data_IF_821396522643
#
_entry.id   IF_821396522643
#
_cell.length_a   1.000
_cell.length_b   1.000
_cell.length_c   1.000
_cell.angle_alpha   90.00
_cell.angle_beta   90.00
_cell.angle_gamma   90.00
#
_symmetry.space_group_name_H-M   'P 1'
#
loop_
_entity.id
_entity.type
_entity.pdbx_description
1 polymer ?
#
# COMPACT_ATOMS: atom_id res chain seq x y z
N UNK A 1 19.77 -0.54 -1.85
CA UNK A 1 18.17 -0.26 -1.55
C UNK A 1 17.42 -1.28 -0.57
N UNK A 2 17.92 -2.52 -0.69
CA UNK A 2 17.19 -3.30 0.26
C UNK A 2 16.94 -3.46 1.48
N UNK A 3 18.30 -2.14 2.33
CA UNK A 3 18.22 -2.07 3.33
C UNK A 3 17.83 -0.92 3.81
N UNK A 4 17.29 0.22 2.73
CA UNK A 4 16.57 1.37 3.23
C UNK A 4 15.17 1.29 3.10
N UNK A 5 14.79 -0.18 2.44
CA UNK A 5 13.21 -0.20 2.48
C UNK A 5 12.91 -1.22 3.89
N UNK A 6 13.66 -2.02 4.54
CA UNK A 6 13.62 -2.70 5.42
C UNK A 6 13.64 -1.41 7.15
N UNK A 7 14.46 -0.52 6.68
CA UNK A 7 14.68 0.59 7.21
C UNK A 7 13.20 1.85 7.73
N UNK A 8 12.42 1.61 6.33
CA UNK A 8 11.45 2.32 5.88
C UNK A 8 10.06 1.76 7.27
N UNK A 9 10.16 0.47 6.75
CA UNK A 9 8.74 -0.48 7.81
C UNK A 9 9.23 0.20 8.93
N UNK A 10 10.61 -0.12 9.56
CA UNK A 10 11.15 0.21 11.36
C UNK A 10 11.00 1.20 11.43
N UNK A 11 10.71 2.64 10.40
CA UNK A 11 10.68 4.21 10.82
C UNK A 11 9.48 4.47 11.20
N UNK A 12 8.07 3.92 10.49
CA UNK A 12 6.72 4.33 10.72
C UNK A 12 6.27 3.10 11.99
N UNK A 13 6.74 2.30 11.76
CA UNK A 13 6.68 1.36 13.19
C UNK A 13 7.01 1.81 14.37
N UNK A 14 8.03 2.07 14.48
CA UNK A 14 8.54 2.70 15.37
C UNK A 14 8.67 4.16 15.90
N UNK A 15 7.38 4.76 15.19
CA UNK A 15 7.33 6.14 15.13
C UNK A 15 5.94 5.69 16.48
N UNK A 16 6.70 7.55 17.94
CA UNK A 16 6.07 7.59 18.79
C UNK A 16 4.51 7.79 18.56
N UNK A 17 4.30 8.55 17.42
CA UNK A 17 2.74 8.70 17.11
C UNK A 17 2.19 7.93 16.58
N UNK A 18 2.34 7.05 15.89
CA UNK A 18 1.81 5.78 15.61
C UNK A 18 1.50 5.18 16.59
N UNK A 19 2.25 4.92 17.44
CA UNK A 19 2.32 3.92 18.92
C UNK A 19 1.34 4.38 19.84
N UNK A 20 1.21 5.72 19.97
CA UNK A 20 0.00 6.62 21.05
C UNK A 20 -1.10 6.21 20.41
N UNK A 21 -1.39 6.70 19.36
CA UNK A 21 -2.37 6.59 18.54
C UNK A 21 -2.80 5.11 18.53
N UNK A 22 -2.40 3.65 18.56
CA UNK A 22 -3.04 2.97 18.01
C UNK A 22 -3.24 2.28 19.34
N UNK A 23 -2.52 2.66 20.91
CA UNK A 23 -2.28 2.24 22.45
C UNK A 23 -3.60 2.79 22.39
N UNK A 24 -4.15 4.31 22.86
CA UNK A 24 -5.55 4.60 22.74
C UNK A 24 -6.92 3.42 22.83
N UNK A 25 -6.53 2.21 22.07
CA UNK A 25 -7.70 1.58 22.01
C UNK A 25 -7.31 -0.04 21.94
N UNK A 26 -8.00 -0.86 23.47
CA UNK A 26 -6.96 -1.80 23.10
C UNK A 26 -7.27 -2.89 22.00
N UNK A 27 -8.68 -2.68 21.13
CA UNK A 27 -8.28 -3.44 19.82
C UNK A 27 -7.04 -3.00 18.82
N UNK A 28 -6.73 -1.91 18.86
CA UNK A 28 -6.00 -1.16 18.09
C UNK A 28 -4.97 -1.92 18.23
N UNK A 29 -4.11 -1.55 19.34
CA UNK A 29 -2.98 -2.38 19.99
C UNK A 29 -2.64 -3.25 20.07
N UNK A 30 -3.92 -4.47 20.34
CA UNK A 30 -4.03 -5.73 19.55
C UNK A 30 -3.67 -5.99 18.53
N UNK A 31 -4.11 -5.49 17.45
CA UNK A 31 -4.15 -5.53 15.99
C UNK A 31 -2.61 -5.16 15.59
N UNK A 32 -2.22 -3.57 16.39
CA UNK A 32 -0.78 -3.58 15.81
C UNK A 32 -0.23 -4.51 16.09
N UNK A 33 0.00 -4.98 17.76
CA UNK A 33 0.73 -6.13 17.78
C UNK A 33 1.30 -7.37 17.07
N UNK A 34 -0.22 -7.70 16.16
CA UNK A 34 -0.35 -8.81 15.18
C UNK A 34 0.39 -8.02 14.00
N UNK A 35 0.31 -7.34 13.77
CA UNK A 35 1.14 -6.43 12.45
C UNK A 35 2.71 -6.71 12.98
N UNK A 36 2.51 -6.15 13.71
CA UNK A 36 4.51 -5.85 14.20
C UNK A 36 5.13 -7.26 14.44
N UNK A 37 4.23 -8.35 14.71
CA UNK A 37 4.98 -9.98 14.93
C UNK A 37 5.15 -10.34 13.29
N UNK A 38 4.11 -9.91 12.39
CA UNK A 38 4.60 -10.11 10.57
C UNK A 38 5.91 -9.61 10.13
N UNK A 39 5.90 -8.38 10.75
CA UNK A 39 6.64 -7.53 10.28
C UNK A 39 8.26 -6.81 10.53
N UNK A 40 8.44 -7.73 11.74
CA UNK A 40 9.86 -7.69 12.72
C UNK A 40 9.61 -6.76 13.64
N UNK A 41 10.11 -6.82 14.88
CA UNK A 41 10.44 -6.05 15.98
C UNK A 41 10.82 -4.54 15.48
N UNK A 42 10.68 -3.81 15.66
CA UNK A 42 10.97 -2.30 15.15
C UNK A 42 12.21 -2.11 16.07
N UNK A 43 12.96 -1.46 15.31
CA UNK A 43 14.61 -1.00 16.64
C UNK A 43 14.18 0.73 16.69
N UNK A 44 14.16 1.15 17.91
CA UNK A 44 14.39 2.51 17.94
C UNK A 44 15.64 2.94 17.55
N UNK A 45 15.37 2.99 15.92
CA UNK A 45 16.91 3.83 15.77
C UNK A 45 16.69 5.43 15.60
N UNK A 46 18.14 6.17 15.87
CA UNK A 46 18.02 7.71 16.46
C UNK A 46 18.25 7.85 15.47
N UNK A 47 17.63 8.57 14.73
CA UNK A 47 17.66 8.91 12.99
C UNK A 47 17.40 10.48 12.92
N UNK A 48 18.45 11.33 12.30
CA UNK A 48 17.87 12.53 11.94
C UNK A 48 16.88 12.58 11.25
N UNK A 49 15.85 13.97 11.39
CA UNK A 49 14.73 14.54 10.45
C UNK A 49 14.88 14.38 9.25
N UNK A 50 16.11 14.49 8.38
CA UNK A 50 16.48 14.60 6.97
C UNK A 50 16.36 13.50 6.46
N UNK A 51 17.19 12.67 7.27
CA UNK A 51 17.35 11.21 7.24
C UNK A 51 16.52 10.34 7.11
N UNK A 52 15.53 10.44 8.12
CA UNK A 52 14.13 9.86 8.10
C UNK A 52 12.70 10.36 7.12
N UNK A 53 12.96 11.48 6.84
CA UNK A 53 12.14 12.18 5.12
C UNK A 53 13.12 11.11 3.91
N UNK A 54 14.23 10.95 3.80
CA UNK A 54 14.78 10.17 2.84
C UNK A 54 14.54 8.62 3.01
N UNK A 55 14.48 8.09 3.84
CA UNK A 55 13.84 6.79 4.20
C UNK A 55 12.80 6.41 4.00
N UNK A 56 12.17 7.28 4.13
CA UNK A 56 10.26 7.24 3.73
C UNK A 56 9.97 7.50 2.62
N UNK A 57 10.80 8.97 1.98
CA UNK A 57 10.25 8.75 0.73
C UNK A 57 10.78 7.96 -0.26
N UNK A 58 12.31 7.03 -0.06
CA UNK A 58 12.58 5.69 -0.42
C UNK A 58 11.90 4.85 -0.88
N UNK A 59 11.03 4.68 0.56
CA UNK A 59 9.74 3.31 0.63
C UNK A 59 8.49 3.94 -0.28
N UNK A 60 8.07 4.61 -0.45
CA UNK A 60 7.06 5.16 -1.15
C UNK A 60 7.70 5.52 -2.80
N UNK A 61 9.18 5.59 -3.09
CA UNK A 61 9.72 5.45 -4.35
C UNK A 61 9.35 3.79 -4.72
N UNK A 62 10.08 2.89 -3.61
CA UNK A 62 9.90 1.49 -3.92
C UNK A 62 8.06 0.83 -4.22
N UNK A 63 7.46 1.62 -3.20
CA UNK A 63 6.07 1.69 -3.75
C UNK A 63 5.84 1.68 -4.90
N UNK A 64 5.70 2.74 -5.29
CA UNK A 64 5.59 3.45 -6.59
C UNK A 64 5.95 2.90 -7.91
N UNK A 65 7.12 2.16 -7.77
CA UNK A 65 7.92 1.11 -8.77
C UNK A 65 7.46 -0.34 -9.27
N UNK A 66 6.80 -1.17 -7.66
CA UNK A 66 6.12 -1.88 -7.50
C UNK A 66 4.68 -1.84 -8.06
N UNK A 67 3.98 -0.83 -7.77
CA UNK A 67 2.38 -0.62 -8.51
C UNK A 67 2.76 -0.28 -10.15
N UNK A 68 3.71 0.52 -10.49
CA UNK A 68 3.62 0.70 -12.05
C UNK A 68 4.22 -1.14 -12.59
N UNK A 69 5.22 -1.76 -12.30
CA UNK A 69 5.32 -2.42 -12.26
C UNK A 69 4.11 -3.98 -12.54
N UNK A 70 3.31 -4.02 -11.64
CA UNK A 70 1.79 -4.14 -11.46
C UNK A 70 1.16 -4.10 -12.90
N UNK A 71 1.23 -2.73 -12.74
CA UNK A 71 0.56 -2.47 -14.08
C UNK A 71 0.86 -2.66 -15.12
N UNK A 72 2.26 -2.63 -15.61
CA UNK A 72 2.72 -3.15 -16.85
C UNK A 72 2.12 -4.54 -16.67
N UNK A 73 2.16 -5.74 -15.83
CA UNK A 73 1.46 -6.76 -16.19
C UNK A 73 0.10 -6.98 -16.47
N UNK A 74 -0.33 -5.86 -15.93
CA UNK A 74 -2.29 -5.89 -16.27
C UNK A 74 -1.87 -5.28 -17.95
N UNK A 75 -1.32 -4.49 -18.26
CA UNK A 75 -1.23 -4.51 -19.71
C UNK A 75 -1.14 -5.37 -20.50
N UNK A 76 0.36 -6.24 -20.04
CA UNK A 76 0.13 -7.37 -20.97
C UNK A 76 0.06 -8.14 -21.27
N UNK A 77 -0.91 -8.23 -19.99
CA UNK A 77 -2.30 -9.85 -19.85
C UNK A 77 -2.93 -9.18 -21.09
N UNK A 78 -3.54 -8.06 -20.64
CA UNK A 78 -4.94 -7.25 -21.49
C UNK A 78 -4.26 -7.27 -23.30
N UNK A 79 -2.92 -7.41 -23.10
CA UNK A 79 -2.61 -6.97 -24.58
C UNK A 79 -2.54 -8.49 -25.32
N UNK A 80 -1.87 -9.61 -24.45
CA UNK A 80 -2.54 -11.16 -24.58
C UNK A 80 -3.45 -11.56 -25.10
N UNK A 81 -4.78 -11.01 -23.86
CA UNK A 81 -6.13 -10.94 -24.06
C UNK A 81 -6.83 -10.96 -25.38
N UNK A 82 -6.06 -9.75 -25.88
CA UNK A 82 -6.67 -9.24 -26.78
C UNK A 82 -6.24 -9.93 -28.06
N UNK A 83 -5.31 -10.55 -28.60
CA UNK A 83 -4.73 -11.42 -29.58
C UNK A 83 -5.16 -12.96 -29.37
N UNK A 84 -5.56 -13.37 -28.49
CA UNK A 84 -6.06 -15.04 -28.31
C UNK A 84 -7.76 -15.08 -28.46
N UNK A 85 -8.35 -13.51 -28.23
CA UNK A 85 -9.65 -13.72 -27.97
C UNK A 85 -10.42 -12.56 -28.27
N UNK A 86 -10.99 -12.91 -28.89
CA UNK A 86 -12.00 -11.30 -30.14
C UNK A 86 -13.35 -10.86 -29.03
N UNK A 87 -13.81 -12.21 -28.25
CA UNK A 87 -14.85 -12.09 -27.26
C UNK A 87 -14.49 -11.14 -25.86
N UNK A 88 -13.01 -10.97 -25.75
CA UNK A 88 -12.67 -10.69 -24.25
C UNK A 88 -12.73 -9.29 -23.76
N UNK A 89 -13.11 -8.29 -24.67
CA UNK A 89 -13.06 -6.89 -24.91
C UNK A 89 -13.71 -6.18 -23.86
N UNK A 90 -14.43 -6.77 -22.41
CA UNK A 90 -14.45 -6.28 -21.28
C UNK A 90 -13.42 -6.23 -20.61
N UNK A 91 -12.90 -7.84 -20.26
CA UNK A 91 -11.51 -8.25 -19.22
C UNK A 91 -10.68 -7.40 -20.25
N UNK A 92 -10.27 -7.29 -21.28
CA UNK A 92 -8.87 -6.40 -21.61
C UNK A 92 -9.06 -4.96 -21.40
N UNK A 93 -10.59 -4.55 -21.65
CA UNK A 93 -10.64 -2.95 -20.87
C UNK A 93 -10.13 -2.91 -19.35
N UNK A 94 -10.95 -3.82 -19.04
CA UNK A 94 -10.72 -3.41 -17.55
C UNK A 94 -9.09 -3.76 -16.98
N UNK A 95 -8.81 -4.54 -17.60
CA UNK A 95 -7.30 -4.19 -17.29
C UNK A 95 -6.21 -3.31 -18.01
N UNK A 96 -6.31 -2.86 -19.27
CA UNK A 96 -6.05 -1.78 -19.58
C UNK A 96 -6.15 -0.30 -18.48
N UNK A 97 -7.23 -0.44 -18.21
CA UNK A 97 -7.63 0.57 -17.15
C UNK A 97 -7.30 0.52 -15.82
N UNK A 98 -7.14 -0.69 -15.41
CA UNK A 98 -6.10 -1.44 -14.21
C UNK A 98 -4.49 -0.90 -14.15
N UNK A 99 -4.00 -0.99 -15.83
CA UNK A 99 -2.90 -0.40 -15.44
C UNK A 99 -2.66 0.79 -16.01
N UNK A 100 -3.77 1.75 -16.36
CA UNK A 100 -3.52 3.38 -16.48
C UNK A 100 -3.79 3.78 -14.83
N UNK A 101 -4.89 3.35 -14.20
CA UNK A 101 -4.56 3.82 -12.62
C UNK A 101 -3.51 3.54 -11.98
N UNK A 102 -2.86 2.29 -11.82
CA UNK A 102 -1.88 2.05 -11.31
C UNK A 102 -0.84 2.57 -11.82
N UNK A 103 -0.47 3.22 -12.64
CA UNK A 103 0.34 3.84 -13.57
C UNK A 103 0.53 5.36 -12.96
N UNK A 104 -0.76 6.06 -12.84
CA UNK A 104 -0.91 6.86 -12.41
C UNK A 104 -0.66 7.50 -10.90
N UNK A 105 -1.11 6.19 -9.98
CA UNK A 105 -1.25 6.19 -8.26
C UNK A 105 0.27 5.80 -8.61
N UNK A 106 1.11 5.25 -9.09
CA UNK A 106 2.70 5.00 -8.99
C UNK A 106 3.26 6.44 -9.33
N UNK A 107 3.04 7.14 -10.33
CA UNK A 107 3.64 8.50 -10.60
C UNK A 107 3.44 9.30 -9.38
N UNK A 108 2.65 9.91 -8.98
CA UNK A 108 1.71 10.62 -8.13
C UNK A 108 2.73 9.91 -6.95
N UNK A 109 2.92 8.96 -6.57
CA UNK A 109 3.88 8.24 -4.96
C UNK A 109 5.34 8.56 -5.74
N UNK A 110 5.71 9.09 -6.98
CA UNK A 110 7.12 9.06 -7.25
C UNK A 110 7.21 10.97 -6.95
N UNK A 111 6.26 11.88 -7.40
CA UNK A 111 6.36 12.68 -6.95
C UNK A 111 6.16 13.70 -6.20
N UNK A 112 5.39 12.66 -5.45
CA UNK A 112 5.17 12.73 -3.67
C UNK A 112 6.45 12.31 -2.79
N UNK A 113 7.14 11.25 -3.04
CA UNK A 113 8.16 11.06 -2.67
C UNK A 113 9.36 11.97 -2.73
N UNK A 114 9.20 13.09 -4.10
CA UNK A 114 10.45 14.01 -4.32
C UNK A 114 10.18 15.06 -3.11
N UNK A 115 8.58 15.45 -3.35
CA UNK A 115 8.29 16.60 -2.98
C UNK A 115 7.92 16.63 -1.02
N UNK A 116 8.43 15.09 -0.79
CA UNK A 116 8.03 14.97 0.54
C UNK A 116 9.89 15.06 1.17
N UNK A 117 10.50 14.67 0.61
CA UNK A 117 12.04 14.84 0.63
C UNK A 117 12.70 16.14 0.90
N UNK A 118 11.87 16.95 0.37
CA UNK A 118 12.35 18.24 0.38
C UNK A 118 11.55 19.21 1.66
N UNK A 119 10.50 18.35 2.20
CA UNK A 119 9.43 18.66 3.12
C UNK A 119 8.58 19.53 2.96
N UNK A 120 7.81 19.41 1.80
CA UNK A 120 6.88 19.97 1.12
C UNK A 120 5.47 19.80 1.59
N UNK A 121 4.28 20.59 2.11
CA UNK A 121 2.80 20.24 2.21
C UNK A 121 2.34 19.08 1.21
N UNK A 122 3.13 19.71 -0.17
CA UNK A 122 2.13 18.78 -0.94
C UNK A 122 2.68 17.60 -1.38
N UNK A 123 3.60 17.22 -1.14
CA UNK A 123 4.23 15.74 -0.78
C UNK A 123 3.66 14.88 0.31
N UNK A 124 3.36 15.32 1.31
CA UNK A 124 2.83 14.69 2.50
C UNK A 124 1.16 14.00 1.74
N UNK A 125 0.30 15.06 1.58
CA UNK A 125 -0.86 14.88 0.24
C UNK A 125 -0.55 14.54 -0.73
N UNK A 126 0.24 14.06 -1.27
CA UNK A 126 0.20 13.25 -2.64
C UNK A 126 1.08 11.56 -2.35
N UNK A 127 1.51 11.60 -1.22
CA UNK A 127 1.41 10.58 -0.67
C UNK A 127 0.24 9.66 0.12
N UNK A 128 -0.37 10.39 0.71
CA UNK A 128 -1.88 9.97 1.09
C UNK A 128 -3.11 9.77 0.33
N UNK A 129 -2.89 10.49 -0.95
CA UNK A 129 -3.69 10.20 -1.80
C UNK A 129 -3.41 9.13 -2.23
N UNK A 130 -2.00 8.92 -2.89
CA UNK A 130 -1.15 7.40 -3.45
C UNK A 130 -1.83 6.25 -2.65
N UNK A 131 -2.00 6.39 -1.15
CA UNK A 131 -1.77 4.74 -0.14
C UNK A 131 -3.82 5.09 -0.58
N UNK A 132 -4.47 5.64 -0.09
CA UNK A 132 -5.72 5.60 -0.50
C UNK A 132 -6.26 4.97 -1.77
N UNK A 133 -5.19 5.66 -3.05
CA UNK A 133 -5.73 4.60 -3.94
C UNK A 133 -5.40 3.27 -4.43
N UNK A 134 -4.37 3.11 -3.96
CA UNK A 134 -3.74 1.47 -3.66
C UNK A 134 -4.62 1.01 -2.72
N UNK A 135 -4.79 1.69 -1.36
CA UNK A 135 -5.98 0.48 -0.76
C UNK A 135 -7.44 0.66 -1.66
N UNK A 136 -7.51 1.20 -1.84
CA UNK A 136 -8.96 1.22 -2.96
C UNK A 136 -8.92 0.22 -4.03
N UNK A 137 -7.38 0.20 -4.73
CA UNK A 137 -7.65 -1.42 -5.74
C UNK A 137 -7.27 -2.31 -5.02
N UNK A 138 -6.45 -2.51 -3.86
CA UNK A 138 -6.24 -3.76 -3.91
C UNK A 138 -7.63 -4.19 -2.86
N UNK A 139 -8.44 -3.37 -2.22
CA UNK A 139 -10.00 -3.88 -1.51
C UNK A 139 -10.85 -4.48 -3.23
N UNK A 140 -10.82 -3.59 -3.97
CA UNK A 140 -11.76 -4.29 -5.24
C UNK A 140 -10.99 -5.57 -5.67
N UNK A 141 -9.60 -5.67 -5.88
CA UNK A 141 -8.95 -6.68 -6.29
C UNK A 141 -9.06 -7.96 -5.28
N UNK A 142 -9.40 -7.81 -4.15
CA UNK A 142 -8.79 -9.09 -3.05
C UNK A 142 -11.07 -9.00 -3.09
N UNK A 143 -12.31 -8.35 -3.37
CA UNK A 143 -13.45 -8.92 -2.99
C UNK A 143 -13.19 -9.40 -5.10
N UNK A 144 -13.02 -9.24 -5.93
CA UNK A 144 -13.39 -9.49 -6.89
C UNK A 144 -12.57 -10.69 -6.88
N UNK A 145 -11.27 -11.02 -6.40
CA UNK A 145 -11.01 -12.54 -6.32
C UNK A 145 -11.39 -13.41 -5.57
N UNK A 146 -12.07 -13.14 -4.68
CA UNK A 146 -12.92 -13.91 -3.41
C UNK A 146 -14.18 -14.16 -4.47
N UNK A 147 -14.78 -13.20 -5.21
CA UNK A 147 -16.17 -13.55 -5.63
C UNK A 147 -15.25 -14.88 -7.06
N UNK A 148 -14.64 -14.83 -7.93
CA UNK A 148 -14.06 -15.43 -8.59
C UNK A 148 -13.91 -16.67 -8.20
N UNK A 149 -13.13 -17.12 -6.97
CA UNK A 149 -13.03 -18.52 -6.46
C UNK A 149 -14.06 -18.76 -5.92
N UNK A 150 -14.98 -18.47 -5.03
CA UNK A 150 -16.41 -18.83 -5.06
C UNK A 150 -17.45 -19.03 -5.83
N UNK A 151 -17.33 -18.72 -7.27
CA UNK A 151 -18.28 -18.66 -8.33
C UNK A 151 -17.29 -20.31 -9.21
N UNK A 152 -16.22 -20.21 -8.94
CA UNK A 152 -15.31 -21.45 -9.08
C UNK A 152 -15.72 -22.38 -8.58
N UNK A 153 -16.22 -22.41 -7.24
CA UNK A 153 -15.70 -23.25 -6.45
C UNK A 153 -14.61 -23.93 -6.03
N UNK A 154 -13.18 -23.32 -6.19
CA UNK A 154 -12.26 -23.27 -6.04
C UNK A 154 -11.89 -23.63 -4.76
N UNK A 155 -12.45 -23.22 -3.18
CA UNK A 155 -12.45 -23.30 -2.01
C UNK A 155 -13.66 -23.06 -1.50
N UNK A 156 -14.03 -24.13 -0.14
CA UNK A 156 -14.75 -23.63 0.68
C UNK A 156 -15.03 -22.40 1.50
N UNK A 157 -16.00 -21.53 1.08
CA UNK A 157 -17.04 -20.24 1.58
C UNK A 157 -16.34 -20.02 2.94
N UNK A 158 -16.18 -20.96 3.80
CA UNK A 158 -15.46 -20.12 5.04
C UNK A 158 -13.87 -20.00 4.75
N UNK A 159 -12.94 -20.49 4.11
CA UNK A 159 -11.78 -20.90 3.73
C UNK A 159 -11.50 -19.44 3.11
N UNK A 160 -12.30 -19.06 2.03
CA UNK A 160 -12.18 -18.24 1.02
C UNK A 160 -12.49 -16.48 1.73
N UNK A 161 -13.86 -16.49 2.73
CA UNK A 161 -14.18 -15.71 3.73
C UNK A 161 -12.53 -15.44 4.32
N UNK A 162 -12.52 -16.42 5.46
CA UNK A 162 -11.13 -16.20 6.38
C UNK A 162 -9.95 -15.63 5.58
N UNK A 163 -9.51 -15.76 4.30
CA UNK A 163 -8.43 -15.25 3.51
C UNK A 163 -8.73 -13.91 3.36
N UNK A 164 -9.87 -13.86 2.65
CA UNK A 164 -10.41 -12.50 2.14
C UNK A 164 -10.41 -11.35 3.49
N UNK A 165 -10.86 -11.45 4.52
CA UNK A 165 -10.67 -10.83 5.91
C UNK A 165 -9.05 -10.85 6.06
N UNK A 166 -8.76 -12.14 6.39
CA UNK A 166 -6.98 -11.87 6.50
C UNK A 166 -6.18 -10.82 6.13
N UNK A 167 -6.52 -10.99 4.37
CA UNK A 167 -5.71 -9.73 3.01
C UNK A 167 -6.35 -8.42 3.95
N UNK A 168 -7.52 -8.21 3.87
CA UNK A 168 -8.24 -6.93 4.12
C UNK A 168 -7.63 -6.23 5.28
N UNK A 169 -7.44 -7.42 6.37
CA UNK A 169 -7.25 -6.48 7.96
C UNK A 169 -5.79 -6.47 8.33
N UNK A 170 -4.72 -7.39 7.68
CA UNK A 170 -3.35 -7.34 7.55
C UNK A 170 -2.41 -7.02 6.45
N UNK A 171 -3.26 -7.08 5.04
CA UNK A 171 -2.47 -6.44 4.26
C UNK A 171 -2.89 -5.17 3.82
N UNK A 172 -3.98 -4.95 3.46
CA UNK A 172 -5.15 -3.21 3.29
C UNK A 172 -4.79 -2.60 4.88
N UNK A 173 -5.22 -3.15 5.80
CA UNK A 173 -4.54 -2.73 6.93
C UNK A 173 -3.84 -1.89 7.19
N UNK A 174 -2.56 -2.73 6.85
CA UNK A 174 -1.20 -2.09 7.54
C UNK A 174 -1.06 -0.49 6.78
N UNK A 175 -1.35 -0.37 5.59
CA UNK A 175 -1.49 1.35 5.09
C UNK A 175 -2.07 1.72 5.70
N UNK A 176 -2.75 1.77 6.82
CA UNK A 176 -3.29 2.80 7.85
C UNK A 176 -2.03 3.31 8.89
N UNK A 177 -1.12 2.34 9.66
CA UNK A 177 -0.07 2.69 9.86
C UNK A 177 0.95 4.08 9.07
N UNK A 178 1.09 3.70 7.43
CA UNK A 178 1.72 5.17 7.06
C UNK A 178 0.41 6.11 7.10
N UNK A 179 -0.79 5.98 6.54
CA UNK A 179 -1.83 7.06 6.88
C UNK A 179 -1.53 7.73 7.98
N UNK A 180 -1.29 7.06 9.19
CA UNK A 180 -1.41 7.50 10.79
C UNK A 180 -0.58 8.69 11.03
N UNK A 181 1.26 7.78 10.24
CA UNK A 181 2.25 8.94 10.58
C UNK A 181 2.12 9.78 9.44
N UNK A 182 2.05 9.99 8.18
CA UNK A 182 1.98 10.79 7.27
C UNK A 182 0.94 12.01 7.89
N UNK A 183 0.17 11.29 8.43
CA UNK A 183 -1.19 12.84 9.13
C UNK A 183 -0.28 13.25 10.60
N UNK A 184 0.01 12.75 11.22
CA UNK A 184 0.91 13.13 12.80
C UNK A 184 1.66 13.97 12.14
N UNK A 185 3.07 13.94 10.90
CA UNK A 185 4.00 14.63 10.46
C UNK A 185 3.29 15.67 9.30
N UNK A 186 2.23 15.71 9.10
CA UNK A 186 1.35 16.85 8.69
C UNK A 186 1.03 17.99 9.43
N UNK A 187 0.63 17.38 10.85
CA UNK A 187 0.43 18.46 11.72
C UNK A 187 1.64 19.34 12.35
N UNK A 188 2.57 18.72 12.10
CA UNK A 188 4.17 19.36 12.28
C UNK A 188 4.60 20.26 11.75
N UNK A 189 4.22 20.29 10.09
CA UNK A 189 4.70 21.03 9.64
C UNK A 189 3.82 22.27 8.91
N UNK A 190 2.42 22.87 10.32
CA UNK A 190 2.44 23.65 10.39
C UNK A 190 2.37 24.70 10.96
#
# INVERSE_FOLDING_TARGET
>A
MKSRIRLFANVVCASPEVRTAFRARGIMELWWKGLLALHQKPNLLKINRSEERSIIAAGFRFYASLYQYLGLIFLTLSMVNLSVAFVAGYWTLLGILTSVYLWLAGSIARSGARDFEVGTLSGTISLVCFLFMIAMFLAAFVIAASIAFHCQQSLPTFLNLFLTTLLFVFGIGSYALELVYLFARRIELK
#
